data_IF_050416293583
#
_entry.id   IF_050416293583
#
_cell.length_a   1.000
_cell.length_b   1.000
_cell.length_c   1.000
_cell.angle_alpha   90.00
_cell.angle_beta   90.00
_cell.angle_gamma   90.00
#
_symmetry.space_group_name_H-M   'P 1'
#
loop_
_entity.id
_entity.type
_entity.pdbx_description
1 polymer ?
#
# COMPACT_ATOMS: atom_id res chain seq x y z
N UNK A 1 -0.82 -13.28 24.23
CA UNK A 1 0.08 -14.11 23.39
C UNK A 1 0.25 -13.51 22.06
N UNK A 2 1.79 -13.33 21.81
CA UNK A 2 2.52 -12.74 20.86
C UNK A 2 2.36 -13.18 19.23
N UNK A 3 2.30 -13.12 18.22
CA UNK A 3 2.41 -13.49 17.21
C UNK A 3 3.68 -14.32 16.42
N UNK A 4 4.11 -12.59 16.31
CA UNK A 4 5.71 -12.00 16.13
C UNK A 4 5.96 -10.98 16.93
N UNK A 5 7.05 -11.56 17.91
CA UNK A 5 7.11 -10.83 19.02
C UNK A 5 7.99 -9.24 18.49
N UNK A 6 9.24 -10.03 17.67
CA UNK A 6 9.86 -9.01 17.28
C UNK A 6 9.38 -8.02 16.54
N UNK A 7 8.19 -8.01 16.12
CA UNK A 7 7.69 -7.34 15.39
C UNK A 7 6.65 -6.41 16.49
N UNK A 8 5.64 -7.02 17.30
CA UNK A 8 4.87 -6.41 17.93
C UNK A 8 5.74 -5.73 19.18
N UNK A 9 6.46 -5.89 19.89
CA UNK A 9 7.37 -5.33 20.86
C UNK A 9 8.20 -4.41 20.44
N UNK A 10 8.27 -3.82 19.07
CA UNK A 10 9.71 -3.33 18.57
C UNK A 10 9.62 -1.94 19.29
N UNK A 11 10.63 -1.58 19.40
CA UNK A 11 10.70 -0.20 19.95
C UNK A 11 10.02 0.86 18.98
N UNK A 12 9.61 2.15 19.47
CA UNK A 12 9.23 3.04 18.71
C UNK A 12 9.93 3.78 17.43
N UNK A 13 11.40 3.70 17.92
CA UNK A 13 12.82 4.41 17.24
C UNK A 13 12.60 3.24 15.84
N UNK A 14 12.46 2.06 15.78
CA UNK A 14 12.74 1.17 15.09
C UNK A 14 11.33 0.85 14.41
N UNK A 15 10.51 1.01 14.91
CA UNK A 15 9.08 0.77 14.04
C UNK A 15 9.28 2.25 13.32
N UNK A 16 9.46 3.17 13.23
CA UNK A 16 9.29 4.53 12.35
C UNK A 16 10.69 4.55 11.56
N UNK A 17 11.51 4.23 12.01
CA UNK A 17 12.31 3.65 10.79
C UNK A 17 12.14 2.66 10.26
N UNK A 18 11.36 1.49 9.92
CA UNK A 18 10.91 0.65 9.58
C UNK A 18 9.78 1.19 8.65
N UNK A 19 8.61 1.98 9.08
CA UNK A 19 7.58 2.17 8.33
C UNK A 19 8.05 3.67 7.36
N UNK A 20 9.55 4.30 7.15
CA UNK A 20 10.03 5.05 6.84
C UNK A 20 10.76 4.83 5.64
N UNK A 21 11.19 3.79 5.81
CA UNK A 21 11.47 2.57 4.84
C UNK A 21 10.69 2.15 3.55
N UNK A 22 9.80 1.71 4.44
CA UNK A 22 8.93 1.65 3.50
C UNK A 22 7.83 2.24 2.61
N UNK A 23 7.82 3.24 3.69
CA UNK A 23 7.46 4.69 2.57
C UNK A 23 8.12 5.00 1.72
N UNK A 24 9.26 5.04 1.57
CA UNK A 24 10.50 5.35 0.54
C UNK A 24 10.20 4.34 -0.80
N UNK A 25 10.08 2.97 -0.25
CA UNK A 25 9.87 1.86 -1.16
C UNK A 25 8.61 1.90 -1.85
N UNK A 26 7.99 2.27 -1.58
CA UNK A 26 6.06 2.21 -1.52
C UNK A 26 5.97 3.47 -2.86
N UNK A 27 6.45 4.61 -2.43
CA UNK A 27 6.64 5.69 -3.35
C UNK A 27 7.22 6.04 -4.46
N UNK A 28 8.43 5.49 -4.39
CA UNK A 28 9.84 5.06 -5.19
C UNK A 28 8.85 4.02 -7.21
N UNK A 29 8.53 2.78 -5.84
CA UNK A 29 7.67 1.60 -6.78
C UNK A 29 6.60 1.93 -7.68
N UNK A 30 5.70 2.75 -7.09
CA UNK A 30 4.26 3.56 -7.51
C UNK A 30 4.59 4.47 -8.53
N UNK A 31 5.78 5.56 -8.21
CA UNK A 31 6.13 6.72 -9.50
C UNK A 31 6.95 5.62 -10.71
N UNK A 32 7.04 4.85 -10.47
CA UNK A 32 8.02 4.63 -11.56
C UNK A 32 7.00 2.76 -12.51
N UNK A 33 6.13 2.60 -11.56
CA UNK A 33 5.39 1.85 -12.43
C UNK A 33 4.03 2.06 -12.23
N UNK A 34 3.20 3.26 -12.38
CA UNK A 34 1.95 3.23 -12.39
C UNK A 34 2.06 4.94 -12.77
N UNK A 35 1.27 5.20 -14.42
CA UNK A 35 1.21 6.60 -15.07
C UNK A 35 0.65 7.19 -13.94
N UNK A 36 -0.73 7.14 -13.24
CA UNK A 36 -1.48 8.09 -12.61
C UNK A 36 -0.29 8.70 -11.53
N UNK A 37 0.39 7.88 -10.69
CA UNK A 37 1.57 8.62 -9.65
C UNK A 37 2.62 9.25 -9.81
N UNK A 38 3.22 8.62 -11.50
CA UNK A 38 4.12 9.18 -11.56
C UNK A 38 3.99 10.93 -12.11
N UNK A 39 2.61 10.95 -12.90
CA UNK A 39 2.27 12.08 -13.47
C UNK A 39 1.55 12.97 -12.09
N UNK A 40 0.94 12.73 -11.07
CA UNK A 40 0.39 13.19 -10.04
C UNK A 40 1.65 14.03 -9.48
N UNK A 41 2.62 13.01 -8.84
CA UNK A 41 3.75 13.74 -8.20
C UNK A 41 4.60 15.15 -8.94
N UNK A 42 4.75 14.79 -10.38
CA UNK A 42 5.60 15.57 -11.16
C UNK A 42 4.76 16.97 -11.24
N UNK A 43 3.54 16.72 -11.32
CA UNK A 43 2.62 17.97 -11.49
C UNK A 43 2.81 18.58 -9.52
N UNK A 44 2.83 17.87 -8.74
CA UNK A 44 3.37 18.46 -7.41
C UNK A 44 4.76 18.84 -7.19
N UNK A 45 5.77 18.68 -8.29
CA UNK A 45 6.87 18.93 -8.02
C UNK A 45 7.60 18.00 -7.30
N UNK A 46 7.33 16.71 -6.88
CA UNK A 46 7.68 15.90 -5.83
C UNK A 46 8.30 14.24 -6.66
N UNK A 47 8.87 14.01 -5.46
CA UNK A 47 9.98 12.66 -5.83
C UNK A 47 9.77 11.46 -4.71
N UNK A 48 10.39 10.28 -4.56
CA UNK A 48 10.63 9.63 -3.68
C UNK A 48 11.75 10.18 -2.88
N UNK A 49 12.78 11.01 -3.41
CA UNK A 49 13.65 11.78 -2.39
C UNK A 49 13.72 12.57 -1.77
N UNK A 50 12.12 13.18 -1.66
CA UNK A 50 11.43 14.10 -1.18
C UNK A 50 10.78 13.56 0.28
N UNK A 51 10.75 12.01 0.22
CA UNK A 51 10.47 11.34 1.88
C UNK A 51 11.51 11.23 2.31
N UNK A 52 12.07 12.38 3.39
CA UNK A 52 13.34 12.29 4.83
C UNK A 52 12.38 11.84 6.10
N UNK A 53 11.31 12.18 6.15
CA UNK A 53 10.56 11.64 7.35
C UNK A 53 9.58 11.12 7.05
N UNK A 54 9.01 10.78 7.88
CA UNK A 54 7.21 10.27 8.22
C UNK A 54 6.08 11.48 7.60
N UNK A 55 6.19 12.55 7.81
CA UNK A 55 5.67 13.80 8.13
C UNK A 55 5.57 14.47 6.46
N UNK A 56 6.41 14.07 5.88
CA UNK A 56 6.83 14.36 4.45
C UNK A 56 5.99 14.12 3.44
N UNK A 57 5.04 12.73 4.17
CA UNK A 57 4.42 11.76 3.15
C UNK A 57 2.54 13.02 3.13
N UNK A 58 2.37 14.29 4.37
CA UNK A 58 1.33 14.96 3.67
C UNK A 58 2.07 16.31 2.48
N UNK A 59 3.28 16.55 2.31
CA UNK A 59 2.75 16.88 0.67
C UNK A 59 2.66 16.34 -0.45
N UNK A 60 2.16 15.31 0.02
CA UNK A 60 2.05 13.91 -1.17
C UNK A 60 0.53 14.15 -1.93
N UNK A 61 -0.04 14.51 -3.19
CA UNK A 61 -1.30 14.28 -3.30
C UNK A 61 -1.92 13.08 -2.82
N UNK A 62 -3.31 13.09 -2.87
CA UNK A 62 -4.21 12.31 -2.47
C UNK A 62 -5.18 11.43 -3.70
N UNK A 63 -4.98 10.40 -3.39
CA UNK A 63 -5.91 9.25 -4.27
C UNK A 63 -6.95 9.29 -3.99
N UNK A 64 -8.24 9.34 -4.72
CA UNK A 64 -9.14 9.43 -4.03
C UNK A 64 -9.79 8.30 -5.05
N UNK A 65 -11.16 7.93 -4.82
CA UNK A 65 -11.62 6.71 -5.06
C UNK A 65 -12.54 7.23 -6.71
N UNK A 66 -12.45 8.05 -6.90
CA UNK A 66 -12.73 8.05 -8.32
C UNK A 66 -11.51 8.15 -9.46
N UNK A 67 -10.44 8.44 -9.08
CA UNK A 67 -8.87 8.15 -9.55
C UNK A 67 -9.26 6.66 -10.06
N UNK A 68 -9.23 5.73 -8.84
CA UNK A 68 -9.45 4.10 -8.67
C UNK A 68 -10.19 3.94 -9.84
N UNK A 69 -11.28 4.50 -10.13
CA UNK A 69 -12.01 4.56 -11.11
C UNK A 69 -12.05 4.26 -12.47
N UNK A 70 -11.01 6.07 -12.55
CA UNK A 70 -10.74 5.93 -13.96
C UNK A 70 -9.63 5.22 -14.71
N UNK A 71 -8.84 4.87 -13.65
CA UNK A 71 -7.67 3.51 -13.94
C UNK A 71 -8.42 2.15 -14.00
N UNK A 72 -9.81 1.94 -13.81
CA UNK A 72 -10.02 0.63 -14.50
C UNK A 72 -9.81 0.46 -15.66
N UNK A 73 -9.86 -1.32 -16.04
CA UNK A 73 -9.86 -1.72 -14.75
C UNK A 73 -8.28 -2.32 -13.92
N UNK A 74 -6.70 -2.31 -14.33
CA UNK A 74 -5.91 -2.63 -13.68
C UNK A 74 -4.83 -1.35 -13.95
N UNK A 75 -4.64 -0.11 -14.47
CA UNK A 75 -3.99 0.76 -14.48
C UNK A 75 -2.95 1.47 -13.17
N UNK A 76 -4.23 1.01 -12.09
CA UNK A 76 -3.76 1.00 -10.69
C UNK A 76 -2.60 -0.10 -10.28
N UNK A 77 -1.95 -1.45 -11.10
CA UNK A 77 -1.50 -2.09 -10.64
C UNK A 77 0.52 -1.92 -10.74
N UNK A 78 1.05 -1.98 -9.93
CA UNK A 78 2.52 -1.65 -9.67
C UNK A 78 2.85 -3.10 -10.44
N UNK A 79 2.59 -4.10 -10.54
CA UNK A 79 3.18 -5.06 -11.38
C UNK A 79 2.32 -5.41 -12.41
N UNK A 80 3.15 -6.66 -13.35
CA UNK A 80 2.73 -7.68 -13.89
C UNK A 80 1.57 -8.29 -13.83
N UNK A 81 0.44 -8.72 -14.25
CA UNK A 81 -0.63 -9.13 -14.41
C UNK A 81 -0.05 -10.40 -14.11
N UNK A 82 0.72 -11.09 -14.55
CA UNK A 82 1.02 -12.36 -14.36
C UNK A 82 1.88 -12.52 -12.84
N UNK A 83 1.83 -11.80 -11.90
CA UNK A 83 1.91 -11.79 -10.50
C UNK A 83 1.08 -11.60 -9.71
N UNK A 84 -0.06 -11.50 -10.13
CA UNK A 84 -0.90 -10.97 -9.46
C UNK A 84 -1.96 -12.49 -9.39
N UNK A 85 -1.95 -12.73 -8.02
CA UNK A 85 -2.27 -13.82 -7.48
C UNK A 85 -3.66 -13.99 -6.83
N UNK A 86 -4.17 -12.84 -6.84
CA UNK A 86 -5.95 -12.46 -6.58
C UNK A 86 -6.47 -10.83 -7.26
N UNK A 87 -7.67 -11.00 -7.39
CA UNK A 87 -8.46 -9.90 -7.81
C UNK A 87 -9.63 -9.73 -6.79
N UNK A 88 -9.74 -8.71 -6.41
CA UNK A 88 -10.74 -7.80 -5.45
C UNK A 88 -11.15 -6.75 -5.88
N UNK A 89 -12.97 -6.45 -6.73
CA UNK A 89 -13.74 -5.47 -6.95
C UNK A 89 -14.70 -5.34 -5.90
N UNK A 90 -14.57 -3.58 -5.61
CA UNK A 90 -15.71 -3.28 -4.67
C UNK A 90 -17.12 -3.48 -5.31
N UNK A 91 -17.84 -3.93 -4.78
CA UNK A 91 -19.85 -3.46 -5.45
C UNK A 91 -19.58 -1.98 -5.82
N UNK A 92 -20.36 -2.24 -7.22
CA UNK A 92 -20.10 -0.99 -8.18
C UNK A 92 -21.61 -0.52 -7.87
N UNK A 93 -22.24 -0.16 -6.22
CA UNK A 93 -23.71 0.10 -6.76
C UNK A 93 -23.93 1.95 -7.16
N UNK A 94 -22.81 2.08 -7.18
CA UNK A 94 -22.81 3.46 -8.02
C UNK A 94 -22.32 3.68 -9.46
N UNK A 95 -22.24 2.72 -9.89
CA UNK A 95 -21.20 2.86 -11.10
C UNK A 95 -20.15 1.84 -11.10
N UNK A 96 -18.95 2.23 -11.93
CA UNK A 96 -17.68 1.39 -12.24
C UNK A 96 -17.28 0.96 -11.04
N UNK A 97 -16.81 -0.46 -10.74
CA UNK A 97 -16.23 -1.17 -9.72
C UNK A 97 -14.73 -0.54 -9.27
N UNK A 98 -14.06 -0.22 -8.05
CA UNK A 98 -12.60 -0.30 -8.06
C UNK A 98 -12.27 -1.59 -7.98
N UNK A 99 -10.92 -1.55 -8.53
CA UNK A 99 -10.43 -2.92 -8.99
C UNK A 99 -9.08 -3.01 -8.01
N UNK A 100 -8.54 -4.58 -7.08
CA UNK A 100 -7.43 -3.80 -6.42
C UNK A 100 -6.67 -5.85 -6.75
N UNK A 101 -5.63 -5.59 -7.43
CA UNK A 101 -5.03 -6.90 -7.39
C UNK A 101 -3.69 -6.72 -6.09
N UNK A 102 -3.52 -8.47 -5.65
CA UNK A 102 -2.85 -8.53 -4.81
C UNK A 102 -1.51 -10.00 -5.22
N UNK A 103 -1.04 -9.74 -4.85
CA UNK A 103 0.12 -10.21 -5.24
C UNK A 103 0.66 -11.78 -4.11
N UNK A 104 0.88 -12.65 -4.02
CA UNK A 104 0.98 -13.64 -3.10
C UNK A 104 2.28 -12.93 -1.61
N UNK A 105 3.07 -12.14 -1.53
CA UNK A 105 3.71 -11.62 -0.87
C UNK A 105 2.39 -10.91 0.10
N UNK A 106 1.66 -9.69 -0.91
CA UNK A 106 0.39 -9.06 -0.53
C UNK A 106 -0.54 -9.72 0.42
N UNK A 107 -0.79 -10.93 0.10
CA UNK A 107 -1.61 -11.98 0.90
C UNK A 107 -0.85 -12.73 1.55
N UNK A 108 0.33 -13.17 1.75
CA UNK A 108 0.79 -13.64 2.80
C UNK A 108 0.98 -12.13 4.24
N UNK A 109 1.48 -10.92 3.93
CA UNK A 109 1.06 -9.72 4.85
C UNK A 109 0.03 -9.64 6.01
N UNK A 110 -1.02 -9.50 4.60
CA UNK A 110 -2.01 -9.61 5.00
C UNK A 110 -2.76 -10.60 6.36
N UNK A 111 -2.64 -12.28 5.80
CA UNK A 111 -2.30 -13.34 6.60
C UNK A 111 -1.73 -12.78 8.10
N UNK A 112 -0.68 -12.22 8.09
CA UNK A 112 0.06 -12.22 9.19
C UNK A 112 -0.59 -11.07 10.03
N UNK A 113 -1.12 -10.18 9.34
CA UNK A 113 -1.77 -8.67 10.49
C UNK A 113 -3.38 -9.47 11.21
N UNK A 114 -3.75 -10.47 10.01
CA UNK A 114 -4.92 -11.40 10.67
C UNK A 114 -4.20 -12.12 11.65
N UNK A 115 -3.31 -13.04 11.88
CA UNK A 115 -2.89 -13.73 12.67
C UNK A 115 -2.41 -12.87 14.04
N UNK A 116 -1.80 -11.57 13.94
CA UNK A 116 -1.58 -10.95 15.12
C UNK A 116 -2.74 -10.76 16.24
N UNK A 117 -3.86 -10.13 14.66
CA UNK A 117 -5.28 -9.89 15.45
C UNK A 117 -5.46 -10.93 16.11
N UNK A 118 -5.89 -11.95 15.94
CA UNK A 118 -6.43 -13.24 16.53
C UNK A 118 -5.44 -13.57 17.37
N UNK A 119 -4.59 -13.48 17.33
CA UNK A 119 -3.51 -13.94 18.99
C UNK A 119 -4.26 -13.17 20.28
N UNK A 120 -4.29 -11.48 19.37
CA UNK A 120 -4.59 -10.40 20.28
C UNK A 120 -5.52 -10.80 20.70
N UNK A 121 -6.58 -11.27 20.72
CA UNK A 121 -8.29 -11.66 20.61
C UNK A 121 -7.90 -13.08 21.64
N UNK A 122 -7.57 -13.76 21.52
CA UNK A 122 -6.46 -15.04 22.46
C UNK A 122 -7.55 -16.09 21.14
N UNK A 123 -7.25 -16.24 20.41
CA UNK A 123 -7.96 -17.34 19.30
C UNK A 123 -7.26 -18.18 18.59
N UNK A 124 -5.91 -18.17 19.41
CA UNK A 124 -4.90 -19.27 19.11
C UNK A 124 -4.68 -20.44 19.90
#
# INVERSE_FOLDING_TARGET
>A
VLYQPEIETMSREDLEALQLKRLKDLVKRVSESIPFYKESFAKAGLSADDITCLEDLAKFPFTTKQDMRNAYPFEMFAVPKSEVARIHCSSGTTGTATVVGYTQADLDRWGDCFARFLYAANCG
#
